data_IF_175414167817
#
_entry.id   IF_175414167817
#
_cell.length_a   1.000
_cell.length_b   1.000
_cell.length_c   1.000
_cell.angle_alpha   90.00
_cell.angle_beta   90.00
_cell.angle_gamma   90.00
#
_symmetry.space_group_name_H-M   'P 1'
#
loop_
_entity.id
_entity.type
_entity.pdbx_description
1 polymer ?
#
# COMPACT_ATOMS: atom_id res chain seq x y z
N UNK A 1 -13.19 -15.05 20.45
CA UNK A 1 -11.85 -14.68 19.97
C UNK A 1 -12.27 -13.23 19.75
N UNK A 2 -11.39 -12.34 20.35
CA UNK A 2 -11.02 -10.98 20.14
C UNK A 2 -10.68 -10.25 19.23
N UNK A 3 -11.04 -9.79 18.45
CA UNK A 3 -10.49 -9.36 17.07
C UNK A 3 -9.49 -7.93 17.56
N UNK A 4 -8.73 -7.52 16.95
CA UNK A 4 -7.54 -6.50 17.11
C UNK A 4 -7.90 -5.64 15.47
N UNK A 5 -7.41 -4.57 15.97
CA UNK A 5 -7.22 -3.53 14.75
C UNK A 5 -5.59 -2.54 14.72
N UNK A 6 -4.84 -2.79 13.73
CA UNK A 6 -3.92 -2.31 13.58
C UNK A 6 -3.63 -1.23 12.56
N UNK A 7 -3.25 -0.03 12.37
CA UNK A 7 -3.05 1.06 11.38
C UNK A 7 -1.23 1.32 11.71
N UNK A 8 -0.93 1.04 10.91
CA UNK A 8 0.79 1.66 10.48
C UNK A 8 0.76 2.48 9.75
N UNK A 9 0.91 3.90 9.37
CA UNK A 9 0.77 5.44 8.67
C UNK A 9 2.42 5.96 8.72
N UNK A 10 3.00 6.19 7.20
CA UNK A 10 3.82 7.45 7.29
C UNK A 10 3.56 8.53 6.31
N UNK A 11 3.81 9.99 7.01
CA UNK A 11 4.06 10.73 6.17
C UNK A 11 3.80 10.49 4.22
N UNK A 12 2.95 11.20 3.64
CA UNK A 12 3.58 10.66 2.16
C UNK A 12 2.67 11.99 1.33
N UNK A 13 2.78 12.30 0.11
CA UNK A 13 3.36 13.52 -0.53
C UNK A 13 1.71 14.07 -0.64
N UNK A 14 1.51 15.59 -0.86
CA UNK A 14 0.06 16.34 -0.81
C UNK A 14 -0.27 16.12 -2.39
N UNK A 15 -1.46 16.49 -2.92
CA UNK A 15 -2.43 16.13 -4.40
C UNK A 15 -1.07 17.41 -4.96
N UNK A 16 -0.62 17.91 -4.70
CA UNK A 16 0.30 19.11 -5.28
C UNK A 16 1.39 18.26 -5.99
N UNK A 17 1.98 17.56 -5.16
CA UNK A 17 3.21 16.98 -5.11
C UNK A 17 3.46 16.05 -6.39
N UNK A 18 4.56 16.25 -6.90
CA UNK A 18 4.87 15.38 -8.50
C UNK A 18 4.40 13.77 -8.00
N UNK A 19 5.46 13.12 -6.66
CA UNK A 19 5.09 11.79 -6.32
C UNK A 19 3.36 11.41 -6.17
N UNK A 20 2.26 12.09 -6.21
CA UNK A 20 1.19 12.04 -6.09
C UNK A 20 0.27 10.85 -6.76
N UNK A 21 0.95 10.81 -8.27
CA UNK A 21 0.33 9.88 -9.11
C UNK A 21 1.41 7.96 -8.11
N UNK A 22 2.74 8.88 -7.99
CA UNK A 22 3.07 6.98 -7.73
C UNK A 22 2.52 6.44 -6.37
N UNK A 23 2.16 7.32 -5.29
CA UNK A 23 1.65 6.88 -4.16
C UNK A 23 0.06 6.07 -4.28
N UNK A 24 -0.49 7.02 -5.18
CA UNK A 24 -1.73 6.34 -5.85
C UNK A 24 -1.56 4.62 -6.59
N UNK A 25 -0.31 4.84 -7.45
CA UNK A 25 -0.06 3.29 -8.28
C UNK A 25 0.13 2.66 -6.73
N UNK A 26 1.52 2.67 -5.68
CA UNK A 26 1.90 2.05 -4.68
C UNK A 26 0.37 1.64 -4.07
N UNK A 27 -0.53 2.31 -3.42
CA UNK A 27 -1.85 2.03 -2.71
C UNK A 27 -2.88 0.94 -3.53
N UNK A 28 -2.53 1.24 -5.03
CA UNK A 28 -2.95 0.49 -6.03
C UNK A 28 -2.49 -1.21 -6.16
N UNK A 29 -1.26 -0.94 -5.99
CA UNK A 29 -0.34 -2.80 -5.74
C UNK A 29 -0.46 -3.10 -4.25
N UNK A 30 -0.13 -2.51 -3.24
CA UNK A 30 -0.27 -2.86 -2.17
C UNK A 30 -1.64 -3.93 -2.13
N UNK A 31 -2.59 -3.02 -2.74
CA UNK A 31 -4.03 -3.22 -2.99
C UNK A 31 -4.92 -3.62 -1.41
N UNK A 32 -5.87 -4.60 -1.58
CA UNK A 32 -6.45 -4.68 -0.37
C UNK A 32 -7.42 -6.18 -0.35
N UNK A 33 -7.07 -6.98 1.18
CA UNK A 33 -7.52 -8.29 0.89
C UNK A 33 -8.75 -8.31 2.05
N UNK A 34 -9.75 -9.08 1.53
CA UNK A 34 -10.85 -9.59 2.35
C UNK A 34 -11.23 -10.89 2.36
N UNK A 35 -11.77 -11.57 3.76
CA UNK A 35 -12.23 -13.11 3.63
C UNK A 35 -13.50 -12.51 3.32
N UNK A 36 -13.92 -13.37 2.46
CA UNK A 36 -15.88 -13.02 2.25
C UNK A 36 -16.34 -14.78 3.06
N UNK A 37 -16.74 -14.22 4.32
CA UNK A 37 -17.04 -15.66 4.94
C UNK A 37 -18.19 -16.03 3.68
N UNK A 38 -18.33 -15.67 2.64
CA UNK A 38 -19.07 -16.48 1.83
C UNK A 38 -18.70 -17.31 0.36
N UNK A 39 -17.51 -16.99 0.69
CA UNK A 39 -17.19 -17.29 -1.01
C UNK A 39 -16.47 -19.18 -0.59
N UNK A 40 -17.61 -19.60 -0.13
CA UNK A 40 -17.66 -21.14 -0.19
C UNK A 40 -17.29 -22.11 -2.00
N UNK A 41 -16.40 -21.06 -2.57
CA UNK A 41 -15.54 -21.74 -3.75
C UNK A 41 -14.74 -20.89 -3.74
N UNK A 42 -14.02 -21.97 -3.85
CA UNK A 42 -12.19 -21.63 -4.23
C UNK A 42 -11.51 -21.32 -5.48
N UNK A 43 -12.54 -20.97 -6.50
CA UNK A 43 -12.92 -20.85 -7.53
C UNK A 43 -13.14 -19.43 -8.20
N UNK A 44 -13.33 -18.48 -7.74
CA UNK A 44 -13.33 -16.94 -7.98
C UNK A 44 -12.01 -16.62 -8.13
N UNK A 45 -11.76 -16.58 -9.69
CA UNK A 45 -10.62 -15.97 -10.61
C UNK A 45 -9.94 -14.71 -10.47
N UNK A 46 -11.00 -13.88 -10.02
CA UNK A 46 -10.76 -12.50 -9.42
C UNK A 46 -10.07 -12.37 -8.45
N UNK A 47 -9.04 -13.19 -8.20
CA UNK A 47 -7.93 -12.65 -7.32
C UNK A 47 -7.04 -11.60 -7.97
N UNK A 48 -7.21 -10.82 -7.39
CA UNK A 48 -6.65 -9.47 -7.57
C UNK A 48 -5.09 -9.57 -7.13
N UNK A 49 -4.23 -10.19 -7.83
CA UNK A 49 -3.01 -10.02 -7.27
C UNK A 49 -2.21 -9.09 -6.60
N UNK A 50 -2.51 -8.91 -5.62
CA UNK A 50 -1.95 -7.49 -4.70
C UNK A 50 -1.32 -8.06 -3.77
N UNK A 51 -0.17 -7.09 -3.22
CA UNK A 51 0.95 -7.77 -2.11
C UNK A 51 0.39 -7.96 -0.75
N UNK A 52 -0.69 -7.79 -0.29
CA UNK A 52 -1.79 -7.50 0.45
C UNK A 52 -2.06 -8.70 0.71
N UNK A 53 -2.74 -9.58 -0.75
CA UNK A 53 -2.85 -11.27 -1.13
C UNK A 53 -1.82 -11.89 -0.43
N UNK A 54 -0.92 -11.60 -1.07
CA UNK A 54 0.28 -12.53 -1.58
C UNK A 54 0.70 -12.33 -0.19
N UNK A 55 0.97 -11.73 0.99
CA UNK A 55 1.54 -11.55 2.31
C UNK A 55 0.97 -12.20 3.16
N UNK A 56 -0.83 -12.13 2.99
CA UNK A 56 -1.72 -12.19 4.59
C UNK A 56 -2.96 -13.62 3.57
N UNK A 57 -2.90 -14.31 2.24
CA UNK A 57 -3.60 -15.03 1.83
C UNK A 57 -3.31 -16.42 2.56
N UNK A 58 -2.17 -16.45 3.13
CA UNK A 58 -1.75 -18.14 4.24
C UNK A 58 -2.39 -17.88 5.55
N UNK A 59 -2.68 -16.60 5.99
CA UNK A 59 -3.07 -16.18 7.08
C UNK A 59 -4.50 -16.71 7.45
N UNK A 60 -4.94 -16.90 7.88
CA UNK A 60 -6.44 -17.82 8.04
C UNK A 60 -7.52 -16.71 8.80
N UNK A 61 -6.77 -16.28 9.72
CA UNK A 61 -7.84 -15.65 10.87
C UNK A 61 -7.71 -13.93 10.72
N UNK A 62 -6.76 -13.13 9.66
CA UNK A 62 -7.01 -11.99 8.95
C UNK A 62 -7.41 -11.76 8.26
N UNK A 63 -8.71 -11.20 8.81
CA UNK A 63 -10.08 -10.84 8.00
C UNK A 63 -10.47 -9.90 6.98
N UNK A 64 -9.62 -8.49 7.15
CA UNK A 64 -9.01 -7.09 6.44
C UNK A 64 -7.52 -6.68 6.55
N UNK A 65 -7.53 -6.45 5.29
CA UNK A 65 -6.33 -5.75 4.73
C UNK A 65 -6.89 -4.71 3.85
N UNK A 66 -6.01 -3.44 4.19
CA UNK A 66 -6.28 -2.22 3.30
C UNK A 66 -5.42 -1.12 2.86
N UNK A 67 -4.79 -0.84 1.97
CA UNK A 67 -3.89 0.51 1.78
C UNK A 67 -4.57 1.10 1.60
N UNK A 68 -4.54 2.08 2.47
CA UNK A 68 -5.25 3.92 2.18
C UNK A 68 -3.94 4.84 1.71
N UNK A 69 -4.47 5.87 1.51
CA UNK A 69 -3.65 6.87 0.49
C UNK A 69 -4.58 8.16 0.81
N UNK A 70 -4.69 9.15 1.41
CA UNK A 70 -5.22 10.42 1.74
C UNK A 70 -4.23 11.24 1.22
N UNK A 71 -4.36 12.22 0.36
CA UNK A 71 -4.14 13.20 0.12
C UNK A 71 -4.70 14.58 0.30
N UNK A 72 -3.86 15.66 0.94
CA UNK A 72 -4.33 16.75 0.98
C UNK A 72 -3.81 18.10 0.79
N UNK A 73 -4.27 18.97 0.64
CA UNK A 73 -3.75 20.20 -0.15
C UNK A 73 -1.83 20.91 0.25
N UNK A 74 -2.05 20.22 1.41
CA UNK A 74 -0.16 20.44 2.05
C UNK A 74 -0.02 19.29 2.69
N UNK A 75 -0.33 18.66 2.70
CA UNK A 75 0.53 17.27 3.31
C UNK A 75 -0.71 15.74 2.96
N UNK A 76 -0.24 14.34 2.98
CA UNK A 76 -0.68 13.51 2.56
C UNK A 76 -0.13 12.29 3.85
N UNK A 77 -1.09 11.22 3.75
CA UNK A 77 -1.03 10.16 4.96
C UNK A 77 -1.08 8.83 3.94
N UNK A 78 -0.11 7.94 4.09
CA UNK A 78 -0.06 6.69 3.49
C UNK A 78 -0.03 5.57 4.65
N UNK A 79 -0.71 4.78 4.35
CA UNK A 79 -0.63 3.77 5.12
C UNK A 79 -1.22 2.16 5.09
N UNK A 80 -1.86 1.48 5.62
CA UNK A 80 -1.81 -0.21 6.01
C UNK A 80 -2.45 -0.43 6.98
N UNK A 81 -4.16 -0.70 6.92
CA UNK A 81 -4.87 -0.92 8.12
C UNK A 81 -5.38 -2.78 8.26
N UNK A 82 -5.55 -3.20 8.86
CA UNK A 82 -5.43 -4.79 9.27
C UNK A 82 -6.64 -4.80 10.25
N UNK A 83 -7.36 -5.67 10.07
CA UNK A 83 -8.31 -6.52 11.08
C UNK A 83 -7.99 -7.92 10.87
N UNK A 84 -8.02 -8.47 12.44
CA UNK A 84 -8.45 -9.68 12.40
C UNK A 84 -7.82 -10.41 13.96
N UNK A 85 -7.75 -11.29 14.23
CA UNK A 85 -7.54 -12.14 15.31
C UNK A 85 -6.44 -11.77 15.83
N UNK A 86 -6.41 -11.87 17.76
CA UNK A 86 -5.23 -11.35 18.37
C UNK A 86 -4.17 -11.62 17.89
N UNK A 87 -4.47 -13.20 17.60
CA UNK A 87 -2.88 -13.92 17.60
C UNK A 87 -2.30 -13.60 16.59
N UNK A 88 -3.04 -12.55 15.63
CA UNK A 88 -1.79 -12.39 14.46
C UNK A 88 -1.55 -10.99 13.89
N UNK A 89 -1.73 -10.02 15.81
CA UNK A 89 -1.44 -8.84 15.51
C UNK A 89 -0.05 -8.45 15.20
N UNK A 90 1.07 -9.58 15.60
CA UNK A 90 2.07 -9.42 15.27
C UNK A 90 2.40 -9.20 14.14
N UNK A 91 2.18 -9.94 13.39
CA UNK A 91 2.19 -10.38 12.30
C UNK A 91 1.95 -9.20 10.77
N UNK A 92 0.45 -9.17 11.52
CA UNK A 92 -0.17 -7.45 10.69
C UNK A 92 0.97 -6.73 10.49
N UNK A 93 1.37 -5.99 11.92
CA UNK A 93 2.36 -4.78 12.36
C UNK A 93 3.70 -5.06 11.32
N UNK A 94 4.06 -6.53 11.40
CA UNK A 94 5.11 -6.90 10.35
C UNK A 94 4.72 -6.88 8.89
N UNK A 95 3.75 -7.26 8.89
CA UNK A 95 3.64 -6.46 7.13
C UNK A 95 3.50 -5.05 6.82
N UNK A 96 2.67 -4.55 7.65
CA UNK A 96 2.46 -3.12 7.69
C UNK A 96 3.84 -2.34 7.29
N UNK A 97 5.19 -2.89 8.55
CA UNK A 97 6.42 -2.27 8.25
C UNK A 97 7.50 -2.42 7.18
N UNK A 98 6.89 -4.25 6.50
CA UNK A 98 7.48 -4.80 5.67
C UNK A 98 7.39 -4.28 4.03
N UNK A 99 5.94 -4.10 4.22
CA UNK A 99 5.74 -3.93 2.67
C UNK A 99 6.43 -2.59 2.01
N UNK A 100 6.65 -1.43 2.57
CA UNK A 100 7.81 -0.35 1.62
C UNK A 100 8.89 -1.01 1.61
N UNK A 101 9.66 -1.52 2.63
CA UNK A 101 10.76 -1.94 2.38
C UNK A 101 10.97 -2.86 1.19
N UNK A 102 9.95 -4.12 1.25
CA UNK A 102 10.19 -5.21 0.18
C UNK A 102 10.11 -4.38 -1.19
N UNK A 103 9.01 -3.35 -1.27
CA UNK A 103 8.83 -2.40 -2.32
C UNK A 103 10.25 -1.17 -3.03
N UNK A 104 10.96 -1.43 -1.64
CA UNK A 104 12.20 -0.44 -2.41
C UNK A 104 13.49 -1.13 -2.68
N UNK A 105 12.96 -2.65 -2.76
CA UNK A 105 14.52 -3.77 -2.81
C UNK A 105 13.84 -4.50 -3.91
N UNK A 106 12.92 -5.13 -4.06
CA UNK A 106 12.31 -6.41 -4.80
C UNK A 106 10.93 -6.03 -5.82
N UNK A 107 10.62 -5.10 -5.99
CA UNK A 107 9.80 -4.52 -7.23
C UNK A 107 10.21 -4.98 -8.62
N UNK A 108 9.30 -5.59 -9.16
CA UNK A 108 9.38 -6.28 -10.45
C UNK A 108 9.10 -5.25 -11.70
N UNK A 109 9.61 -5.60 -12.64
CA UNK A 109 8.71 -4.56 -13.87
C UNK A 109 7.28 -4.95 -14.46
N UNK A 110 7.29 -6.30 -14.35
CA UNK A 110 6.22 -6.81 -14.59
C UNK A 110 5.11 -6.26 -13.41
N UNK A 111 5.14 -6.83 -12.51
CA UNK A 111 3.77 -5.77 -11.01
C UNK A 111 4.03 -4.00 -11.45
N UNK A 112 4.87 -3.55 -11.88
CA UNK A 112 4.71 -2.09 -11.98
C UNK A 112 3.76 -2.06 -13.99
N UNK A 113 3.99 -2.50 -14.11
CA UNK A 113 3.03 -2.63 -15.73
C UNK A 113 1.78 -3.22 -15.34
N UNK A 114 1.25 -4.19 -14.82
CA UNK A 114 0.34 -4.53 -13.93
C UNK A 114 -0.48 -3.73 -13.06
N UNK A 115 -0.13 -2.86 -12.41
CA UNK A 115 -0.23 -2.03 -11.40
C UNK A 115 -0.78 -0.79 -12.34
N UNK A 116 0.37 -0.49 -13.12
CA UNK A 116 -0.24 0.69 -14.07
C UNK A 116 -1.29 0.49 -14.45
N UNK A 117 -1.51 -0.49 -15.25
CA UNK A 117 -3.01 -0.45 -15.88
C UNK A 117 -3.61 -1.06 -15.51
N UNK A 118 -3.84 -1.39 -13.74
CA UNK A 118 -4.78 -1.80 -13.36
C UNK A 118 -5.79 -0.39 -12.62
N UNK A 119 -4.47 0.83 -12.16
CA UNK A 119 -4.74 2.10 -11.87
C UNK A 119 -5.29 3.02 -13.13
N UNK A 120 -4.85 2.63 -14.54
CA UNK A 120 -5.19 3.69 -15.46
C UNK A 120 -6.40 2.84 -15.77
N UNK A 121 -7.06 2.03 -15.35
CA UNK A 121 -8.53 1.23 -15.19
C UNK A 121 -9.06 1.91 -14.58
N UNK A 122 -9.17 2.38 -13.50
CA UNK A 122 -9.51 2.60 -12.65
C UNK A 122 -9.81 4.11 -12.39
N UNK A 123 -8.77 4.88 -12.95
CA UNK A 123 -9.19 6.06 -13.32
C UNK A 123 -9.87 6.65 -14.56
N UNK A 124 -9.68 5.78 -15.50
CA UNK A 124 -10.83 6.20 -16.48
C UNK A 124 -11.82 5.16 -16.72
N UNK A 125 -12.25 4.57 -15.65
CA UNK A 125 -13.23 4.16 -15.51
C UNK A 125 -14.58 4.40 -14.72
N UNK A 126 -14.28 5.76 -14.10
CA UNK A 126 -15.26 6.70 -13.39
C UNK A 126 -16.28 7.23 -14.36
N UNK A 127 -17.38 6.67 -14.77
CA UNK A 127 -18.34 6.86 -15.58
C UNK A 127 -19.40 7.53 -15.25
N UNK A 128 -19.76 7.54 -13.65
CA UNK A 128 -21.25 8.18 -13.14
C UNK A 128 -20.68 9.42 -12.78
N UNK A 129 -21.86 10.23 -13.08
CA UNK A 129 -22.03 11.89 -13.01
C UNK A 129 -21.31 12.06 -11.65
N UNK A 130 -21.59 11.31 -10.50
CA UNK A 130 -21.64 11.59 -8.93
C UNK A 130 -20.08 11.51 -8.93
N UNK A 131 -19.08 10.70 -9.34
CA UNK A 131 -17.78 10.69 -9.27
C UNK A 131 -17.45 11.62 -10.10
N UNK A 132 -17.61 12.22 -11.47
CA UNK A 132 -16.85 13.05 -12.05
C UNK A 132 -17.37 14.46 -11.60
N UNK A 133 -18.46 14.81 -10.93
CA UNK A 133 -18.55 16.42 -10.12
C UNK A 133 -17.36 16.19 -8.71
N UNK A 134 -17.53 15.00 -7.94
CA UNK A 134 -16.38 14.90 -7.24
C UNK A 134 -15.02 15.08 -7.23
N UNK A 135 -14.67 14.17 -8.42
CA UNK A 135 -13.27 14.39 -9.19
C UNK A 135 -12.45 15.71 -9.35
N UNK A 136 -13.84 16.22 -10.23
CA UNK A 136 -13.10 17.67 -10.86
C UNK A 136 -13.44 18.83 -9.45
N UNK A 137 -14.50 18.78 -8.61
CA UNK A 137 -14.75 19.21 -7.24
C UNK A 137 -12.89 19.48 -6.23
N UNK A 138 -12.55 17.86 -6.24
CA UNK A 138 -11.41 17.93 -6.07
C UNK A 138 -10.21 18.69 -6.38
N UNK A 139 -9.96 18.38 -8.03
CA UNK A 139 -9.33 18.98 -8.15
C UNK A 139 -9.41 20.21 -8.36
N UNK A 140 -10.29 21.39 -8.35
CA UNK A 140 -9.99 22.41 -8.59
C UNK A 140 -10.34 23.20 -7.33
N UNK A 141 -10.51 22.58 -6.10
CA UNK A 141 -10.34 22.79 -4.90
C UNK A 141 -9.23 22.88 -4.16
N UNK A 142 -8.05 21.67 -4.62
CA UNK A 142 -6.89 21.49 -4.34
C UNK A 142 -5.75 22.08 -5.54
N UNK A 143 -5.91 21.97 -7.03
CA UNK A 143 -4.77 22.54 -7.75
C UNK A 143 -5.23 23.25 -8.99
N UNK A 144 -7.04 24.06 -8.16
CA UNK A 144 -7.43 25.37 -8.58
C UNK A 144 -7.41 25.19 -10.67
N UNK A 145 -7.33 24.35 -11.10
CA UNK A 145 -7.75 23.59 -12.50
C UNK A 145 -8.25 22.24 -12.53
N UNK A 146 -8.98 21.99 -13.61
CA UNK A 146 -9.15 20.60 -14.01
C UNK A 146 -8.22 20.02 -14.75
N UNK A 147 -7.39 18.38 -14.27
CA UNK A 147 -6.64 17.64 -15.35
C UNK A 147 -7.41 16.77 -16.35
N UNK A 148 -7.25 16.95 -17.71
CA UNK A 148 -7.66 16.20 -18.47
C UNK A 148 -6.90 14.74 -18.46
N UNK A 149 -7.76 13.95 -18.96
CA UNK A 149 -7.98 12.52 -18.94
C UNK A 149 -6.59 12.14 -19.47
N UNK A 150 -6.05 12.86 -20.58
CA UNK A 150 -4.92 12.57 -21.07
C UNK A 150 -3.51 12.90 -20.29
N UNK A 151 -3.54 13.70 -19.94
CA UNK A 151 -2.43 14.63 -18.88
C UNK A 151 -2.24 13.40 -17.41
N UNK A 152 -3.26 12.74 -16.95
CA UNK A 152 -3.30 11.66 -16.29
C UNK A 152 -2.79 10.70 -16.12
N UNK A 153 -2.99 9.67 -17.81
CA UNK A 153 -2.24 9.21 -18.02
C UNK A 153 -1.16 9.18 -18.69
N UNK A 154 -0.50 9.92 -19.28
CA UNK A 154 1.07 10.14 -19.21
C UNK A 154 1.84 10.71 -18.25
N UNK A 155 1.35 10.43 -17.30
CA UNK A 155 1.69 11.07 -15.56
C UNK A 155 1.86 9.78 -14.98
N UNK A 156 0.72 8.66 -15.09
CA UNK A 156 0.83 7.15 -14.45
C UNK A 156 1.73 6.21 -15.69
N UNK A 157 1.62 6.79 -17.20
CA UNK A 157 2.79 6.22 -17.52
C UNK A 157 4.21 6.19 -17.86
N UNK A 158 4.30 7.31 -16.87
CA UNK A 158 6.10 7.70 -16.61
C UNK A 158 6.51 7.23 -15.45
N UNK A 159 5.88 6.26 -14.59
CA UNK A 159 6.50 5.76 -13.58
C UNK A 159 6.95 4.58 -13.81
N UNK A 160 8.20 4.43 -13.84
CA UNK A 160 8.45 3.21 -13.86
C UNK A 160 9.06 2.27 -12.45
N UNK A 161 10.05 1.31 -12.58
CA UNK A 161 10.05 0.52 -11.57
C UNK A 161 11.21 1.37 -10.81
N UNK A 162 12.15 1.57 -11.54
CA UNK A 162 13.69 2.58 -10.93
C UNK A 162 12.84 3.72 -9.90
N UNK A 163 11.73 4.36 -10.45
CA UNK A 163 11.50 5.65 -10.04
C UNK A 163 10.13 5.51 -8.21
N UNK A 164 10.18 4.06 -8.63
CA UNK A 164 8.86 3.33 -7.41
C UNK A 164 10.16 3.11 -6.26
N UNK A 165 11.26 2.63 -6.66
CA UNK A 165 12.04 1.94 -5.93
C UNK A 165 12.93 3.02 -5.23
N UNK A 166 12.89 4.06 -6.01
CA UNK A 166 13.40 5.19 -5.89
C UNK A 166 12.90 5.93 -4.38
N UNK A 167 11.71 6.11 -5.09
CA UNK A 167 10.37 6.68 -3.84
C UNK A 167 10.39 6.44 -2.83
N UNK A 168 10.13 4.83 -3.06
CA UNK A 168 10.13 3.89 -1.59
C UNK A 168 11.22 4.25 -0.53
N UNK A 169 12.43 4.34 -1.44
CA UNK A 169 13.68 4.69 -0.40
C UNK A 169 13.62 6.18 0.58
N UNK A 170 12.89 7.26 -0.66
CA UNK A 170 13.11 8.65 0.05
C UNK A 170 11.86 8.88 1.03
N UNK A 171 10.53 8.04 0.94
CA UNK A 171 9.90 8.09 2.31
C UNK A 171 9.67 7.65 2.93
N UNK A 172 10.47 6.26 2.66
CA UNK A 172 10.14 5.10 4.27
C UNK A 172 11.14 4.43 4.78
N UNK A 173 12.31 4.87 3.74
CA UNK A 173 13.36 4.45 3.91
C UNK A 173 13.88 4.91 5.79
N UNK A 174 14.06 6.16 5.87
CA UNK A 174 14.18 6.17 7.38
C UNK A 174 13.73 7.26 8.10
N UNK A 175 11.83 6.78 7.75
CA UNK A 175 10.88 7.67 8.00
C UNK A 175 10.12 6.24 9.23
N UNK A 176 9.71 6.86 10.36
CA UNK A 176 9.21 6.69 11.52
C UNK A 176 7.55 6.36 11.37
N UNK A 177 7.06 5.44 11.20
CA UNK A 177 5.98 5.33 11.27
C UNK A 177 4.99 5.39 12.32
N UNK A 178 3.67 5.92 12.55
CA UNK A 178 2.66 5.86 13.49
C UNK A 178 1.70 4.64 13.58
N UNK A 179 2.11 4.02 14.51
CA UNK A 179 0.91 2.85 15.12
C UNK A 179 0.30 3.03 15.70
N UNK A 180 -1.09 2.87 15.29
CA UNK A 180 -2.38 2.47 16.07
C UNK A 180 -2.74 1.31 15.86
N UNK A 181 -2.71 0.70 17.18
CA UNK A 181 -3.28 -0.75 17.62
C UNK A 181 -4.44 -0.80 18.47
N UNK A 182 -5.48 -1.01 18.22
CA UNK A 182 -6.71 -1.52 19.17
C UNK A 182 -7.42 -2.84 19.48
N UNK A 183 -6.85 -3.00 21.06
CA UNK A 183 -7.79 -4.61 21.06
C UNK A 183 -6.82 -4.83 22.12
N UNK A 184 -6.59 -6.64 21.90
CA UNK A 184 -5.39 -6.71 23.26
C UNK A 184 -4.21 -6.96 21.73
N UNK A 185 -3.34 -5.79 23.12
CA UNK A 185 -1.86 -5.67 22.37
C UNK A 185 -1.11 -6.22 22.74
N UNK A 186 -1.33 -7.49 23.76
CA UNK A 186 -0.12 -7.88 25.15
C UNK A 186 1.20 -8.81 24.04
N UNK A 187 0.65 -9.25 23.08
CA UNK A 187 1.66 -9.91 21.69
C UNK A 187 2.12 -8.69 21.31
N UNK A 188 1.76 -7.09 21.24
CA UNK A 188 2.72 -6.12 20.28
C UNK A 188 4.48 -5.56 21.06
N UNK A 189 4.93 -5.84 20.08
CA UNK A 189 6.38 -5.45 20.32
C UNK A 189 5.81 -3.86 20.59
N UNK A 190 7.37 -3.36 21.24
CA UNK A 190 7.53 -1.96 21.71
C UNK A 190 7.92 -1.46 20.64
N UNK A 191 7.46 -0.23 20.30
CA UNK A 191 8.11 0.80 19.12
C UNK A 191 9.19 0.57 18.76
N UNK A 192 10.15 0.86 19.32
CA UNK A 192 11.17 0.41 19.22
C UNK A 192 11.86 -0.93 18.79
N UNK A 193 10.82 -1.77 19.10
CA UNK A 193 11.41 -3.33 18.08
C UNK A 193 11.37 -2.95 16.40
N UNK A 194 10.51 -1.83 16.40
CA UNK A 194 10.48 -2.50 14.59
C UNK A 194 11.26 -1.28 13.96
N UNK A 195 12.09 -0.85 14.21
CA UNK A 195 13.19 -0.21 14.16
C UNK A 195 14.44 -1.24 14.00
N UNK A 196 14.70 -1.95 14.83
CA UNK A 196 15.30 -3.22 14.97
C UNK A 196 14.98 -3.93 13.54
N UNK A 197 13.93 -4.28 13.45
CA UNK A 197 13.26 -5.37 12.49
C UNK A 197 13.23 -5.11 11.23
N UNK A 198 13.08 -3.59 11.09
CA UNK A 198 13.45 -2.89 10.16
C UNK A 198 14.70 -2.79 9.16
N UNK A 199 16.14 -3.09 10.30
CA UNK A 199 17.51 -3.14 9.57
C UNK A 199 17.60 -4.52 9.66
N UNK A 200 17.59 -5.62 10.22
CA UNK A 200 17.49 -6.67 10.31
C UNK A 200 17.00 -7.62 9.37
N UNK A 201 15.99 -6.85 8.87
CA UNK A 201 14.92 -7.47 7.44
C UNK A 201 15.90 -7.18 6.42
N UNK A 202 16.33 -6.01 6.37
CA UNK A 202 17.51 -5.62 5.26
C UNK A 202 18.48 -6.01 4.81
N UNK A 203 18.89 -6.60 6.36
CA UNK A 203 20.18 -7.30 6.11
C UNK A 203 19.60 -9.07 5.80
N UNK A 204 18.66 -9.16 6.32
CA UNK A 204 18.52 -10.86 6.07
C UNK A 204 18.22 -11.10 4.43
N UNK A 205 17.65 -10.01 4.04
CA UNK A 205 17.08 -9.43 2.21
C UNK A 205 18.00 -9.26 1.58
N UNK A 206 19.56 -8.66 2.07
CA UNK A 206 20.67 -8.14 1.18
C UNK A 206 21.29 -9.86 1.12
N UNK A 207 21.47 -10.42 2.40
CA UNK A 207 22.09 -12.04 2.89
C UNK A 207 21.32 -12.98 1.31
N UNK A 208 19.74 -13.04 1.47
CA UNK A 208 19.46 -13.86 0.13
C UNK A 208 19.33 -13.66 -1.29
N UNK A 209 19.55 -12.51 -1.17
CA UNK A 209 20.42 -11.82 -2.81
C UNK A 209 21.31 -12.82 -3.05
N UNK A 210 22.07 -12.83 -2.20
CA UNK A 210 23.71 -13.68 -2.58
C UNK A 210 23.12 -14.61 -2.53
N UNK A 211 22.29 -15.88 -2.29
CA UNK A 211 22.47 -16.56 -2.44
C UNK A 211 21.43 -17.40 -3.14
N UNK A 212 20.84 -17.20 -3.81
CA UNK A 212 19.97 -17.00 -5.24
C UNK A 212 20.86 -16.85 -6.51
N UNK A 213 22.03 -16.47 -6.76
CA UNK A 213 22.97 -16.10 -7.66
C UNK A 213 23.96 -16.63 -7.81
N UNK A 214 24.31 -17.56 -6.23
CA UNK A 214 25.40 -18.68 -6.55
C UNK A 214 24.94 -19.54 -7.01
#
# INVERSE_FOLDING_TARGET
>A
MVNSNVGIFYDAPSIKDADYYSFLLLQNMFGSYRIDKHAGHLNDVKKQYNSMHAMLGDLPDVTLAESLYYAYSDCGIFGNYFFGNEVFTRQMNYCGVCLPTIYSHFLNDVEVYRGRNALYNKLMAREAPSDIVQEVGQQILSLGRRLPRSEIAKRVAHIDNYHLKHLCNKWFYDAEPSFTNWGPIESVSQVGSYKYFKINTMATVSNAHHVLYT
#
